data_IF_312997071826
#
_entry.id   IF_312997071826
#
_cell.length_a   1.000
_cell.length_b   1.000
_cell.length_c   1.000
_cell.angle_alpha   90.00
_cell.angle_beta   90.00
_cell.angle_gamma   90.00
#
_symmetry.space_group_name_H-M   'P 1'
#
loop_
_entity.id
_entity.type
_entity.pdbx_description
1 polymer ?
#
# COMPACT_ATOMS: atom_id res chain seq x y z
N UNK A 1 13.40 20.54 -8.75
CA UNK A 1 12.05 20.46 -9.32
C UNK A 1 11.75 21.36 -9.42
N UNK A 2 10.85 21.87 -10.68
CA UNK A 2 9.79 23.02 -10.67
C UNK A 2 8.81 22.64 -10.95
N UNK A 3 7.76 24.17 -10.86
CA UNK A 3 6.57 23.74 -10.50
C UNK A 3 5.74 22.60 -11.23
N UNK A 4 5.47 22.85 -13.08
CA UNK A 4 4.92 21.81 -13.77
C UNK A 4 5.46 20.63 -13.19
N UNK A 5 6.44 20.14 -13.24
CA UNK A 5 6.49 18.62 -12.88
C UNK A 5 6.18 18.41 -11.70
N UNK A 6 6.02 19.27 -10.31
CA UNK A 6 5.59 19.35 -9.01
C UNK A 6 4.08 18.74 -9.54
N UNK A 7 3.12 19.52 -9.91
CA UNK A 7 2.20 19.45 -10.18
C UNK A 7 1.65 18.19 -10.93
N UNK A 8 2.65 17.97 -11.80
CA UNK A 8 2.45 16.30 -12.26
C UNK A 8 2.62 15.19 -11.73
N UNK A 9 3.62 15.10 -10.84
CA UNK A 9 4.15 14.14 -10.07
C UNK A 9 2.76 14.22 -8.62
N UNK A 10 2.65 15.05 -8.05
CA UNK A 10 0.94 15.07 -7.85
C UNK A 10 0.05 14.57 -7.83
N UNK A 11 -0.25 14.82 -9.24
CA UNK A 11 -1.51 14.60 -10.04
C UNK A 11 -1.40 13.02 -10.29
N UNK A 12 -0.43 12.58 -10.81
CA UNK A 12 0.08 10.70 -10.67
C UNK A 12 0.05 10.22 -9.80
N UNK A 13 0.52 10.68 -8.29
CA UNK A 13 0.73 10.08 -7.34
C UNK A 13 -0.70 9.82 -6.46
N UNK A 14 -1.48 10.91 -7.01
CA UNK A 14 -3.04 10.85 -6.59
C UNK A 14 -3.74 9.74 -7.42
N UNK A 15 -3.99 9.70 -8.77
CA UNK A 15 -4.49 8.90 -9.77
C UNK A 15 -3.84 7.66 -9.33
N UNK A 16 -2.95 7.00 -8.75
CA UNK A 16 -2.30 5.57 -8.48
C UNK A 16 -2.81 5.47 -6.82
N UNK A 17 -2.98 6.35 -6.18
CA UNK A 17 -3.52 6.10 -4.75
C UNK A 17 -5.27 6.29 -4.51
N UNK A 18 -5.84 6.66 -6.02
CA UNK A 18 -7.34 6.72 -5.93
C UNK A 18 -7.66 4.96 -6.71
N UNK A 19 -6.43 4.37 -7.60
CA UNK A 19 -6.75 3.31 -8.31
C UNK A 19 -6.60 2.15 -7.10
N UNK A 20 -5.80 2.20 -6.31
CA UNK A 20 -5.20 1.77 -5.22
C UNK A 20 -6.44 1.17 -4.18
N UNK A 21 -6.94 2.26 -3.74
CA UNK A 21 -8.17 2.64 -3.04
C UNK A 21 -9.47 1.75 -3.71
N UNK A 22 -9.56 1.91 -5.19
CA UNK A 22 -10.79 1.60 -6.02
C UNK A 22 -10.95 -0.23 -6.24
N UNK A 23 -9.57 -0.29 -5.98
CA UNK A 23 -9.06 -1.68 -6.11
C UNK A 23 -9.61 -2.55 -4.66
N UNK A 24 -9.34 -1.92 -3.64
CA UNK A 24 -9.28 -2.50 -2.22
C UNK A 24 -11.30 -2.50 -1.96
N UNK A 25 -11.71 -1.05 -2.53
CA UNK A 25 -13.03 -1.38 -1.63
C UNK A 25 -13.46 -2.31 -2.78
N UNK A 26 -13.33 -2.29 -4.09
CA UNK A 26 -13.83 -3.42 -4.77
C UNK A 26 -13.83 -4.89 -4.62
N UNK A 27 -12.30 -5.19 -4.09
CA UNK A 27 -12.46 -6.57 -3.68
C UNK A 27 -12.86 -6.88 -2.27
N UNK A 28 -12.72 -5.64 -1.68
CA UNK A 28 -13.05 -5.61 0.31
C UNK A 28 -14.14 -5.93 0.54
N UNK A 29 -15.20 -4.70 0.11
CA UNK A 29 -16.56 -3.87 0.41
C UNK A 29 -17.50 -5.40 0.11
N UNK A 30 -17.38 -6.04 -0.74
CA UNK A 30 -18.77 -7.05 -1.25
C UNK A 30 -18.72 -7.81 -0.10
N UNK A 31 -17.13 -8.54 -0.19
CA UNK A 31 -16.36 -9.98 0.65
C UNK A 31 -16.75 -9.65 2.61
N UNK A 32 -16.42 -8.06 2.79
CA UNK A 32 -16.95 -7.64 4.11
C UNK A 32 -18.12 -7.62 4.45
N UNK A 33 -18.92 -7.63 3.49
CA UNK A 33 -20.72 -7.62 3.74
C UNK A 33 -20.80 -8.85 3.99
N UNK A 34 -20.50 -10.14 3.27
CA UNK A 34 -20.43 -11.32 3.14
C UNK A 34 -20.30 -12.11 3.94
N UNK A 35 -19.15 -11.70 4.98
CA UNK A 35 -18.63 -12.06 6.01
C UNK A 35 -18.69 -11.77 7.31
N UNK A 36 -19.63 -10.53 6.91
CA UNK A 36 -20.48 -10.10 8.27
C UNK A 36 -21.69 -10.62 8.54
N UNK A 37 -22.44 -10.96 7.50
CA UNK A 37 -23.90 -11.88 7.52
C UNK A 37 -23.68 -13.30 8.14
N UNK A 38 -22.10 -13.65 8.18
CA UNK A 38 -21.76 -14.99 8.17
C UNK A 38 -21.36 -14.96 9.56
N UNK A 39 -20.80 -14.18 10.29
CA UNK A 39 -19.97 -13.79 11.27
C UNK A 39 -20.48 -15.21 12.24
N UNK A 40 -21.66 -15.02 12.72
CA UNK A 40 -22.12 -15.82 13.82
C UNK A 40 -21.97 -17.44 13.54
N UNK A 41 -21.92 -17.91 12.48
CA UNK A 41 -21.58 -18.99 12.29
C UNK A 41 -20.28 -19.35 12.36
N UNK A 42 -19.43 -18.40 11.26
CA UNK A 42 -17.75 -18.61 10.98
C UNK A 42 -17.14 -19.14 12.66
N UNK A 43 -17.67 -17.97 13.79
CA UNK A 43 -17.23 -17.76 15.04
C UNK A 43 -17.82 -19.23 15.94
N UNK A 44 -18.96 -19.40 15.61
CA UNK A 44 -19.71 -20.79 16.29
C UNK A 44 -18.59 -22.08 16.32
N UNK A 45 -18.27 -22.32 14.81
CA UNK A 45 -17.39 -23.11 14.18
C UNK A 45 -15.98 -23.47 14.83
N UNK A 46 -15.24 -21.74 15.67
CA UNK A 46 -13.78 -22.08 15.55
C UNK A 46 -13.12 -21.48 14.64
N UNK A 47 -13.91 -21.13 13.44
CA UNK A 47 -13.06 -20.30 12.07
C UNK A 47 -13.28 -18.88 11.81
N UNK A 48 -11.56 -18.30 12.51
CA UNK A 48 -11.97 -16.84 11.97
C UNK A 48 -12.09 -16.54 10.61
N UNK A 49 -12.86 -15.74 10.77
CA UNK A 49 -13.26 -15.00 9.28
C UNK A 49 -12.04 -14.63 8.67
N UNK A 50 -11.70 -14.91 7.29
CA UNK A 50 -10.50 -13.73 7.04
C UNK A 50 -10.10 -12.64 6.88
N UNK A 51 -9.18 -11.54 7.82
CA UNK A 51 -9.39 -10.45 7.53
C UNK A 51 -9.70 -9.68 6.41
N UNK A 52 -8.70 -9.92 5.36
CA UNK A 52 -8.44 -8.93 4.42
C UNK A 52 -9.64 -8.35 3.69
N UNK A 53 -10.62 -8.92 3.78
CA UNK A 53 -11.99 -7.86 3.36
C UNK A 53 -12.23 -6.69 4.14
N UNK A 54 -12.14 -6.92 5.02
CA UNK A 54 -12.39 -5.31 6.15
C UNK A 54 -11.28 -4.72 6.62
N UNK A 55 -9.44 -4.98 5.99
CA UNK A 55 -8.91 -4.54 6.32
C UNK A 55 -8.59 -3.83 5.43
N UNK A 56 -8.80 -4.16 3.63
CA UNK A 56 -8.77 -3.77 2.73
C UNK A 56 -9.96 -2.64 2.92
N UNK A 57 -10.78 -2.36 3.57
CA UNK A 57 -12.19 -1.67 3.32
C UNK A 57 -11.47 -0.43 3.98
N UNK A 58 -10.96 -0.91 5.14
CA UNK A 58 -10.32 0.48 6.42
C UNK A 58 -8.91 1.35 5.79
N UNK A 59 -8.31 0.15 5.08
CA UNK A 59 -7.36 1.12 4.72
C UNK A 59 -7.85 2.14 3.21
N UNK A 60 -8.83 1.40 2.44
CA UNK A 60 -9.08 2.52 1.05
C UNK A 60 -10.19 3.30 1.63
N UNK A 61 -10.67 3.49 3.05
CA UNK A 61 -11.33 4.28 3.65
C UNK A 61 -9.88 5.48 3.61
N UNK A 62 -9.09 5.13 4.79
CA UNK A 62 -7.93 6.21 5.20
C UNK A 62 -7.57 6.74 3.50
N UNK A 63 -7.46 5.76 2.93
CA UNK A 63 -6.41 6.29 2.04
C UNK A 63 -7.41 7.30 0.74
N UNK A 64 -8.88 7.10 0.91
CA UNK A 64 -9.88 8.32 0.73
C UNK A 64 -9.78 9.49 1.22
N UNK A 65 -9.84 9.38 2.87
CA UNK A 65 -9.63 10.22 3.45
C UNK A 65 -8.50 11.52 3.06
N UNK A 66 -7.21 10.87 2.62
CA UNK A 66 -6.43 11.62 2.66
C UNK A 66 -5.87 12.69 1.82
N UNK A 67 -6.30 12.92 0.67
CA UNK A 67 -7.11 14.35 0.11
C UNK A 67 -7.99 15.28 0.94
N UNK A 68 -8.91 14.48 1.14
CA UNK A 68 -9.70 15.69 2.36
C UNK A 68 -8.78 16.17 2.92
N UNK A 69 -8.17 15.62 4.02
CA UNK A 69 -7.60 15.86 5.15
C UNK A 69 -6.28 17.01 4.80
N UNK A 70 -5.80 17.12 3.57
CA UNK A 70 -4.60 18.15 2.89
C UNK A 70 -5.74 19.17 2.59
N UNK A 71 -6.65 18.81 1.47
CA UNK A 71 -7.23 19.96 1.01
C UNK A 71 -7.97 20.91 1.98
N UNK A 72 -8.21 20.55 3.60
CA UNK A 72 -8.52 21.21 4.47
C UNK A 72 -7.94 21.94 5.19
N UNK A 73 -6.52 21.62 4.75
CA UNK A 73 -5.51 21.95 5.64
C UNK A 73 -5.18 21.29 7.37
N UNK A 74 -5.52 20.66 7.46
CA UNK A 74 -5.62 19.37 8.50
C UNK A 74 -4.46 18.72 8.80
N UNK A 75 -3.92 18.15 7.43
CA UNK A 75 -2.55 17.36 7.19
C UNK A 75 -1.87 18.36 5.94
N UNK A 76 -1.18 19.02 6.40
CA UNK A 76 0.85 19.54 5.98
C UNK A 76 0.74 18.84 4.69
N UNK A 77 1.30 19.20 3.31
CA UNK A 77 1.91 18.17 2.37
C UNK A 77 2.88 17.23 2.86
N UNK A 78 4.10 17.81 3.83
CA UNK A 78 5.40 16.80 4.10
C UNK A 78 4.55 15.62 4.97
N UNK A 79 3.90 15.83 5.61
CA UNK A 79 2.83 15.07 6.24
C UNK A 79 1.87 13.91 5.46
N UNK A 80 1.23 14.60 4.80
CA UNK A 80 0.65 13.71 3.77
C UNK A 80 2.01 12.68 2.97
N UNK A 81 2.87 13.20 2.58
CA UNK A 81 3.86 12.42 1.51
C UNK A 81 4.55 10.95 2.31
N UNK A 82 4.97 11.93 3.64
CA UNK A 82 5.34 10.49 4.58
C UNK A 82 4.07 9.67 4.88
N UNK A 83 2.66 9.81 5.14
CA UNK A 83 1.57 8.85 5.83
C UNK A 83 1.40 7.97 4.43
N UNK A 84 1.17 9.00 3.11
CA UNK A 84 1.39 7.97 1.81
C UNK A 84 2.32 6.97 1.72
N UNK A 85 3.72 7.63 1.65
CA UNK A 85 4.60 6.08 1.73
C UNK A 85 4.66 4.81 2.80
N UNK A 86 4.41 5.45 3.90
CA UNK A 86 4.00 4.61 5.27
C UNK A 86 2.88 3.63 4.46
N UNK A 87 1.92 4.21 3.95
CA UNK A 87 0.27 3.26 3.73
C UNK A 87 0.88 2.69 2.74
N UNK A 88 1.09 2.84 1.65
CA UNK A 88 1.99 2.25 0.43
C UNK A 88 2.76 1.23 0.83
N UNK A 89 3.91 1.31 1.74
CA UNK A 89 4.97 0.25 2.42
C UNK A 89 4.37 -0.58 2.88
N UNK A 90 3.47 -0.05 3.89
CA UNK A 90 2.31 -1.40 4.75
C UNK A 90 1.54 -2.37 3.73
N UNK A 91 0.55 -1.69 2.93
CA UNK A 91 0.27 -2.66 2.24
C UNK A 91 0.92 -3.90 1.43
N UNK A 92 1.95 -3.15 1.35
CA UNK A 92 3.12 -3.93 0.66
C UNK A 92 3.62 -4.92 1.65
N UNK A 93 3.95 -4.63 2.25
CA UNK A 93 4.64 -5.53 3.32
C UNK A 93 3.43 -6.37 4.34
N UNK A 94 1.89 -6.12 4.22
CA UNK A 94 0.91 -6.83 5.06
C UNK A 94 0.50 -8.07 3.34
N UNK A 95 0.94 -7.78 2.23
CA UNK A 95 0.85 -8.70 1.61
C UNK A 95 1.93 -9.77 1.68
N UNK A 96 3.13 -9.24 1.84
CA UNK A 96 4.19 -9.98 2.12
C UNK A 96 4.00 -10.59 2.74
N UNK A 97 3.69 -10.18 3.63
CA UNK A 97 3.40 -11.45 5.10
C UNK A 97 2.43 -12.04 5.03
N UNK A 98 1.43 -12.07 4.60
CA UNK A 98 0.41 -12.93 4.11
C UNK A 98 0.21 -14.06 3.47
N UNK A 99 1.54 -13.98 2.38
CA UNK A 99 1.69 -15.08 1.72
C UNK A 99 2.93 -15.73 2.68
N UNK A 100 4.04 -14.96 2.96
CA UNK A 100 4.64 -15.33 3.53
C UNK A 100 4.89 -16.60 4.59
N UNK A 101 3.36 -16.48 5.34
CA UNK A 101 2.82 -16.95 6.82
C UNK A 101 1.76 -17.89 5.88
N UNK A 102 1.38 -18.28 4.94
CA UNK A 102 0.89 -19.34 4.52
C UNK A 102 -0.84 -18.93 4.89
N UNK A 103 -1.12 -17.77 3.84
CA UNK A 103 -2.42 -17.15 4.20
C UNK A 103 -3.60 -16.87 5.31
N UNK A 104 -2.33 -16.46 6.53
CA UNK A 104 -3.12 -16.40 7.49
C UNK A 104 -2.89 -17.73 8.32
N UNK A 105 -1.97 -18.61 8.56
CA UNK A 105 -1.96 -19.68 9.60
C UNK A 105 -1.35 -19.19 10.75
N UNK A 106 -1.14 -18.44 10.84
CA UNK A 106 -0.58 -17.28 12.27
C UNK A 106 -1.76 -17.37 13.28
N UNK A 107 -2.95 -17.38 12.62
CA UNK A 107 -4.31 -16.87 13.46
C UNK A 107 -4.54 -17.77 13.89
N UNK A 108 -4.24 -19.01 13.53
CA UNK A 108 -5.39 -20.41 13.88
C UNK A 108 -4.16 -21.28 13.36
N UNK A 109 -3.88 -22.35 14.39
CA UNK A 109 -2.96 -23.71 13.81
C UNK A 109 -4.16 -24.40 12.74
N UNK A 110 -3.54 -24.94 11.75
CA UNK A 110 -4.39 -25.62 11.09
C UNK A 110 -5.03 -24.65 9.88
N UNK A 111 -5.57 -23.27 10.69
CA UNK A 111 -6.47 -22.41 9.71
C UNK A 111 -5.51 -21.81 8.08
N UNK A 112 -5.85 -21.87 6.98
CA UNK A 112 -5.48 -21.34 5.61
C UNK A 112 -6.74 -21.03 4.94
N UNK A 113 -6.81 -19.29 4.96
CA UNK A 113 -7.64 -18.53 4.12
C UNK A 113 -7.47 -19.22 2.34
N UNK A 114 -8.48 -19.35 2.01
CA UNK A 114 -8.52 -19.53 0.52
C UNK A 114 -7.67 -18.85 -0.33
N UNK A 115 -6.62 -19.46 -0.87
CA UNK A 115 -6.06 -18.31 -2.48
C UNK A 115 -6.80 -17.96 -3.36
N UNK A 116 -6.13 -16.62 -3.82
CA UNK A 116 -7.30 -15.69 -4.75
C UNK A 116 -6.78 -16.07 -6.18
N UNK A 117 -6.75 -17.56 -6.39
CA UNK A 117 -6.09 -17.90 -8.11
C UNK A 117 -4.91 -19.09 -7.68
N UNK A 118 -4.29 -18.63 -8.04
CA UNK A 118 -2.82 -20.13 -8.39
C UNK A 118 -2.93 -21.37 -7.64
N UNK A 119 -3.13 -22.24 -8.16
CA UNK A 119 -2.43 -23.74 -7.22
C UNK A 119 -0.91 -23.08 -7.07
N UNK A 120 -0.65 -22.88 -5.95
CA UNK A 120 0.28 -22.51 -4.92
C UNK A 120 1.69 -23.63 -5.27
N UNK A 121 2.71 -23.41 -5.85
CA UNK A 121 3.70 -24.74 -5.86
C UNK A 121 5.02 -24.06 -4.47
N UNK A 122 4.74 -24.94 -3.64
CA UNK A 122 5.70 -25.01 -2.38
C UNK A 122 7.10 -24.99 -3.03
N UNK A 123 7.74 -23.98 -2.86
CA UNK A 123 9.14 -23.74 -2.78
C UNK A 123 9.85 -24.01 -1.41
N UNK A 124 9.85 -24.97 -1.63
CA UNK A 124 11.14 -25.43 0.09
C UNK A 124 12.02 -24.58 0.60
N UNK A 125 11.30 -23.63 1.51
CA UNK A 125 12.72 -22.85 2.20
C UNK A 125 12.80 -21.20 2.01
N UNK A 126 12.65 -21.10 0.64
CA UNK A 126 12.64 -19.74 0.46
C UNK A 126 11.57 -18.98 0.48
N UNK A 127 11.27 -17.46 1.28
CA UNK A 127 10.35 -16.39 1.50
C UNK A 127 10.23 -15.92 -0.04
N UNK A 128 11.67 -15.79 -0.15
CA UNK A 128 11.47 -14.85 -1.59
C UNK A 128 11.21 -15.09 -2.97
N UNK A 129 11.59 -16.33 -3.34
CA UNK A 129 10.64 -17.24 -4.26
C UNK A 129 9.46 -17.51 -4.47
N UNK A 130 8.96 -17.83 -3.06
CA UNK A 130 7.46 -17.69 -2.70
C UNK A 130 6.72 -16.33 -3.37
N UNK A 131 7.17 -15.30 -2.77
CA UNK A 131 6.81 -13.99 -3.53
C UNK A 131 7.07 -13.52 -4.67
N UNK A 132 8.25 -13.63 -4.94
CA UNK A 132 8.24 -13.53 -6.46
C UNK A 132 7.10 -14.73 -7.40
N UNK A 133 7.08 -15.83 -6.76
CA UNK A 133 6.51 -16.89 -7.71
C UNK A 133 4.32 -16.01 -7.64
N UNK A 134 4.35 -15.88 -6.20
CA UNK A 134 3.21 -14.99 -6.54
C UNK A 134 2.78 -14.09 -7.29
N UNK A 135 4.07 -12.82 -7.17
CA UNK A 135 4.02 -11.49 -8.27
C UNK A 135 3.97 -11.95 -9.62
N UNK A 136 4.26 -13.13 -9.84
CA UNK A 136 4.39 -13.68 -11.23
C UNK A 136 3.02 -14.26 -11.31
N UNK A 137 2.27 -14.89 -10.93
CA UNK A 137 1.02 -16.19 -11.17
C UNK A 137 -0.21 -15.20 -10.44
N UNK A 138 0.10 -14.39 -9.79
CA UNK A 138 -1.64 -13.20 -9.82
C UNK A 138 -1.32 -12.24 -10.28
N UNK A 139 -1.65 -11.66 -11.30
CA UNK A 139 -1.43 -10.61 -12.82
C UNK A 139 -2.11 -9.19 -11.82
N UNK A 140 -3.75 -9.45 -11.07
CA UNK A 140 -4.02 -8.59 -10.38
C UNK A 140 -3.68 -7.72 -8.86
N UNK A 141 -3.01 -8.74 -8.61
CA UNK A 141 -1.83 -8.98 -7.06
C UNK A 141 -1.03 -8.18 -7.59
N UNK A 142 -0.31 -8.39 -8.91
CA UNK A 142 1.31 -7.76 -9.54
C UNK A 142 0.87 -6.36 -9.64
N UNK A 143 0.06 -6.18 -10.21
CA UNK A 143 -0.48 -5.12 -11.12
C UNK A 143 -0.96 -3.63 -9.86
N UNK A 144 -1.58 -4.21 -8.85
CA UNK A 144 -1.68 -3.73 -7.60
C UNK A 144 -0.37 -3.33 -7.17
N UNK A 145 0.77 -3.83 -6.73
CA UNK A 145 1.64 -4.13 -5.71
C UNK A 145 2.86 -3.28 -6.59
N UNK A 146 2.68 -3.22 -7.82
CA UNK A 146 3.10 -2.60 -8.70
C UNK A 146 2.83 -0.98 -8.75
N UNK A 147 1.33 -0.36 -8.50
CA UNK A 147 1.05 0.62 -8.64
C UNK A 147 1.51 1.64 -7.26
N UNK A 148 1.57 0.47 -6.23
CA UNK A 148 1.67 1.10 -4.37
C UNK A 148 3.13 1.42 -4.48
N UNK A 149 4.13 0.73 -5.25
CA UNK A 149 5.47 0.83 -5.27
C UNK A 149 5.92 1.92 -5.82
N UNK A 150 5.18 2.47 -7.22
CA UNK A 150 5.61 3.42 -7.98
C UNK A 150 5.30 5.03 -6.98
N UNK A 151 3.87 4.71 -6.20
CA UNK A 151 3.11 5.33 -6.08
C UNK A 151 3.92 6.15 -4.40
N UNK A 152 4.75 4.97 -3.74
CA UNK A 152 5.74 5.22 -2.75
C UNK A 152 6.94 5.59 -3.16
N UNK A 153 7.39 5.01 -4.06
CA UNK A 153 8.69 6.13 -4.96
C UNK A 153 8.04 7.41 -5.52
N UNK A 154 7.35 7.79 -6.05
CA UNK A 154 6.70 9.17 -6.02
C UNK A 154 6.25 10.18 -4.81
N UNK A 155 5.95 9.47 -3.66
CA UNK A 155 5.81 9.84 -2.29
C UNK A 155 7.48 10.41 -1.83
N UNK A 156 7.83 9.69 -2.21
CA UNK A 156 8.90 9.47 -1.48
C UNK A 156 10.01 11.17 -2.49
N UNK A 157 9.67 10.59 -3.58
CA UNK A 157 10.60 12.22 -4.60
C UNK A 157 10.15 13.09 -4.07
N UNK A 158 8.85 13.30 -3.88
CA UNK A 158 7.54 14.70 -3.44
C UNK A 158 8.50 15.04 -2.32
N UNK A 159 8.71 14.09 -0.97
CA UNK A 159 9.10 14.80 0.11
C UNK A 159 10.48 15.30 0.36
N UNK A 160 11.58 14.93 -0.55
CA UNK A 160 12.61 15.12 -0.94
C UNK A 160 12.82 16.31 -1.76
N UNK A 161 11.99 16.79 -2.81
CA UNK A 161 12.11 17.62 -4.42
C UNK A 161 11.29 18.46 -4.40
N UNK A 162 10.09 18.53 -3.38
CA UNK A 162 9.03 19.26 -3.71
C UNK A 162 9.43 20.68 -2.72
N UNK A 163 9.25 22.05 -3.83
CA UNK A 163 9.86 23.13 -3.80
C UNK A 163 8.53 23.87 -2.71
N UNK A 164 7.53 22.91 -2.07
CA UNK A 164 6.43 23.55 -1.59
C UNK A 164 6.79 23.15 -0.41
N UNK A 165 7.25 22.89 0.43
CA UNK A 165 7.71 22.37 1.48
C UNK A 165 9.62 21.77 1.80
N UNK A 166 10.05 22.33 0.67
CA UNK A 166 11.64 22.59 1.33
C UNK A 166 12.11 24.41 0.85
N UNK A 167 12.47 24.74 1.82
CA UNK A 167 13.19 26.63 1.32
C UNK A 167 14.12 26.72 0.95
N UNK A 168 13.71 27.58 0.09
CA UNK A 168 15.42 27.83 -0.60
C UNK A 168 16.73 27.76 -0.23
N UNK A 169 16.91 28.20 1.23
CA UNK A 169 17.98 27.90 2.07
C UNK A 169 19.00 26.98 1.82
N UNK A 170 18.13 25.37 2.22
CA UNK A 170 18.72 24.64 2.02
C UNK A 170 19.22 24.00 0.64
N UNK A 171 18.13 24.73 -0.66
CA UNK A 171 19.36 24.39 -1.70
C UNK A 171 20.48 24.74 -2.31
N UNK A 172 20.51 26.10 -1.99
CA UNK A 172 22.25 26.65 -1.89
C UNK A 172 23.59 26.06 -0.88
N UNK A 173 22.59 25.64 0.58
CA UNK A 173 23.42 24.68 1.56
C UNK A 173 24.04 22.96 0.38
N UNK A 174 23.23 22.49 -0.23
CA UNK A 174 23.35 20.94 -0.94
C UNK A 174 24.31 21.53 -2.25
N UNK A 175 24.12 22.82 -2.95
CA UNK A 175 25.33 22.64 -4.18
C UNK A 175 26.19 23.40 -3.47
N UNK A 176 26.80 24.01 -2.53
CA UNK A 176 27.51 24.66 -1.49
C UNK A 176 28.17 23.31 -0.80
N UNK A 177 27.95 22.42 -0.67
CA UNK A 177 28.75 21.15 -0.03
C UNK A 177 29.34 20.44 -1.31
N UNK A 178 28.47 20.18 -2.44
CA UNK A 178 28.68 19.53 -3.74
C UNK A 178 29.83 20.33 -4.71
N UNK A 179 30.26 21.37 -4.41
CA UNK A 179 31.57 22.28 -5.17
C UNK A 179 32.60 22.57 -4.07
N UNK A 180 32.68 21.71 -2.55
CA UNK A 180 33.33 22.11 -1.38
C UNK A 180 34.01 20.62 -1.29
N UNK A 181 33.67 19.55 -2.32
CA UNK A 181 34.59 18.02 -1.86
C UNK A 181 35.75 18.54 -3.34
N UNK A 182 37.23 18.39 -2.93
CA UNK A 182 38.55 18.90 -3.73
C UNK A 182 38.41 17.65 -4.27
#
# INVERSE_FOLDING_TARGET
MDRRTTKILRGVVAALVFATAAFHLWWGLPRSIIYAQAMSGLLGQGLPPDPRPFLFVAFAAVLLAGPYLVTRGVVGLRNAYIAGTLLMVASIAGWVFWHATGHGAFLVEGFSAPSSGGGGHHHGGSTVLLILDHFNTEPVESGLKTLEAIAAALFVTLLWKDPAIIPDEQRENVESTASSEP
#
